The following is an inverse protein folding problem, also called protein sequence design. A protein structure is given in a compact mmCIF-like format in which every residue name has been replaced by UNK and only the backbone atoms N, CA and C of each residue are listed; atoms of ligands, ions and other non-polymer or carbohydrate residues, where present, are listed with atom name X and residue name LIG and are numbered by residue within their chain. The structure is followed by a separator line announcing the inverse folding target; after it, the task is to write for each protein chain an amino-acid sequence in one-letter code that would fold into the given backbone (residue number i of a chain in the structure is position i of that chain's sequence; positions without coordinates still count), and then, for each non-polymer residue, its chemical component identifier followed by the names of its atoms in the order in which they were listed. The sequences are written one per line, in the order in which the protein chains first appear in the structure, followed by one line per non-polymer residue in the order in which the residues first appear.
data_IF_887844730147
#
_entry.id   IF_887844730147
#
_cell.length_a   1.000
_cell.length_b   1.000
_cell.length_c   1.000
_cell.angle_alpha   90.00
_cell.angle_beta   90.00
_cell.angle_gamma   90.00
#
_symmetry.space_group_name_H-M   'P 1'
#
loop_
_entity.id
_entity.type
_entity.pdbx_description
1 polymer ?
#
# COMPACT_ATOMS: atom_id res chain seq x y z
N UNK A 1 -0.65 -9.13 27.79
CA UNK A 1 -0.80 -8.46 26.84
C UNK A 1 -1.57 -7.51 26.63
N UNK A 2 -0.65 -6.40 26.95
CA UNK A 2 -1.65 -4.48 26.22
C UNK A 2 -2.02 -4.78 25.20
N UNK A 3 -3.75 -4.95 24.58
CA UNK A 3 -3.76 -5.06 23.39
C UNK A 3 -3.28 -3.72 22.70
N UNK A 4 -2.10 -3.87 21.85
CA UNK A 4 -2.46 -2.64 20.88
C UNK A 4 -3.36 -2.49 20.17
N UNK A 5 -3.55 -1.16 20.48
CA UNK A 5 -4.20 -0.13 19.69
C UNK A 5 -4.47 -0.41 18.20
N UNK A 6 -4.92 -0.96 17.44
CA UNK A 6 -5.80 -0.79 16.30
C UNK A 6 -6.36 0.34 15.59
N UNK A 7 -5.39 1.25 14.98
CA UNK A 7 -5.50 2.57 14.30
C UNK A 7 -6.61 2.78 13.04
N UNK A 8 -6.11 1.43 12.00
CA UNK A 8 -7.22 1.19 11.10
C UNK A 8 -7.12 -0.08 10.85
N UNK A 9 -8.59 -0.85 10.11
CA UNK A 9 -8.77 -1.91 10.29
C UNK A 9 -9.57 -2.14 9.01
N UNK A 10 -9.01 -2.84 7.73
CA UNK A 10 -9.93 -3.09 6.85
C UNK A 10 -10.04 -4.60 6.12
N UNK A 11 -11.22 -5.10 5.62
CA UNK A 11 -11.26 -6.84 4.94
C UNK A 11 -11.34 -6.18 3.15
N UNK A 12 -10.33 -6.92 2.72
CA UNK A 12 -10.25 -7.63 1.36
C UNK A 12 -11.40 -8.72 0.85
N UNK A 13 -12.11 -8.43 0.17
CA UNK A 13 -12.31 -9.13 -0.91
C UNK A 13 -11.58 -10.52 -1.66
N UNK A 14 -10.81 -9.90 -1.35
CA UNK A 14 -10.04 -11.32 -2.42
C UNK A 14 -8.73 -11.41 -1.84
N UNK A 15 -8.21 -12.66 -1.06
CA UNK A 15 -6.97 -12.79 -0.23
C UNK A 15 -5.58 -13.29 -1.38
N UNK A 16 -5.86 -13.23 -2.73
CA UNK A 16 -4.65 -13.58 -3.10
C UNK A 16 -3.82 -12.54 -3.93
N UNK A 17 -4.84 -11.33 -4.11
CA UNK A 17 -3.49 -10.17 -3.77
C UNK A 17 -2.83 -9.81 -2.87
N UNK A 18 -2.68 -10.18 -2.41
CA UNK A 18 -1.51 -10.06 -1.03
C UNK A 18 -0.89 -11.85 -1.02
N UNK A 19 0.27 -11.90 -1.66
CA UNK A 19 1.29 -13.16 -2.02
C UNK A 19 1.69 -13.61 0.11
N UNK A 20 1.14 -14.91 0.41
CA UNK A 20 0.90 -15.77 1.80
C UNK A 20 0.23 -14.59 2.88
N UNK A 21 -1.02 -14.12 2.68
CA UNK A 21 -2.14 -13.38 3.42
C UNK A 21 -2.94 -14.99 3.33
N UNK A 22 -2.89 -15.60 4.79
CA UNK A 22 -4.30 -16.30 4.95
C UNK A 22 -5.53 -15.62 5.81
N UNK A 23 -5.88 -14.18 5.52
CA UNK A 23 -6.68 -14.13 6.38
C UNK A 23 -7.46 -13.06 5.78
N UNK A 24 -8.55 -12.78 5.44
CA UNK A 24 -8.94 -11.37 4.94
C UNK A 24 -9.02 -9.86 5.53
N UNK A 25 -8.86 -10.15 6.75
CA UNK A 25 -8.49 -8.91 7.79
C UNK A 25 -7.48 -8.15 7.64
N UNK A 26 -6.81 -7.06 7.40
CA UNK A 26 -5.51 -6.54 7.12
C UNK A 26 -6.37 -5.36 8.23
N UNK A 27 -4.61 -4.96 9.05
CA UNK A 27 -4.68 -3.70 10.01
C UNK A 27 -3.47 -3.13 10.34
N UNK A 28 -3.30 -1.83 10.72
CA UNK A 28 -2.30 -1.18 10.99
C UNK A 28 -2.02 -0.93 12.93
N UNK A 29 -1.85 -1.02 13.23
CA UNK A 29 -1.13 -0.80 14.65
C UNK A 29 0.05 0.62 14.88
N UNK A 30 -0.41 1.19 16.14
CA UNK A 30 1.23 1.80 16.13
C UNK A 30 2.48 1.31 16.06
N UNK A 31 2.40 0.02 16.07
CA UNK A 31 3.82 -0.69 16.23
C UNK A 31 4.91 -0.26 16.79
N UNK A 32 6.00 -0.23 16.34
CA UNK A 32 7.47 0.29 16.57
C UNK A 32 8.62 0.64 15.17
N UNK A 33 9.59 0.84 15.74
CA UNK A 33 10.64 1.19 14.85
C UNK A 33 11.12 0.31 13.33
N UNK A 34 10.56 -1.01 13.42
CA UNK A 34 10.73 -2.32 12.35
C UNK A 34 9.63 -2.50 11.99
N UNK A 35 8.09 -2.22 12.61
CA UNK A 35 6.76 -2.72 12.02
C UNK A 35 6.02 -1.81 12.35
N UNK A 36 4.47 -1.56 11.86
CA UNK A 36 3.34 -0.65 11.77
C UNK A 36 3.89 1.15 11.54
N UNK A 37 2.47 1.79 11.77
CA UNK A 37 3.06 3.19 12.10
C UNK A 37 4.28 3.82 12.21
N UNK A 38 4.38 3.42 13.43
CA UNK A 38 6.08 3.86 13.47
C UNK A 38 7.09 3.71 12.85
N UNK A 39 7.11 2.68 11.98
CA UNK A 39 7.95 1.94 10.99
C UNK A 39 7.89 3.09 9.38
N UNK A 40 6.16 3.02 9.61
CA UNK A 40 5.72 3.85 7.77
C UNK A 40 6.22 5.10 8.11
N UNK A 41 6.15 5.70 9.33
CA UNK A 41 6.36 7.16 9.99
C UNK A 41 7.66 7.71 9.09
N UNK A 42 8.69 6.76 9.30
CA UNK A 42 9.92 6.52 8.82
C UNK A 42 10.59 7.37 7.93
N UNK A 43 9.38 7.02 6.58
CA UNK A 43 9.43 7.00 5.20
C UNK A 43 8.72 8.35 5.10
N UNK A 44 7.62 9.05 6.01
CA UNK A 44 6.93 9.77 5.34
C UNK A 44 7.77 11.48 4.93
N UNK A 45 8.89 11.75 4.73
CA UNK A 45 9.60 12.74 4.12
C UNK A 45 9.85 12.08 2.45
N UNK A 46 9.45 10.75 2.05
CA UNK A 46 9.89 10.21 0.53
C UNK A 46 8.28 10.00 0.40
N UNK A 47 7.21 9.59 1.14
CA UNK A 47 5.98 10.37 0.71
C UNK A 47 5.39 11.31 0.50
N UNK A 48 5.91 12.61 1.15
CA UNK A 48 5.71 13.77 1.28
C UNK A 48 5.73 14.51 -0.15
N UNK A 49 6.90 14.03 -0.44
CA UNK A 49 7.58 14.05 -2.19
C UNK A 49 6.63 13.98 -3.18
N UNK A 50 5.93 12.31 -3.18
CA UNK A 50 4.48 12.06 -3.68
C UNK A 50 3.08 12.60 -3.17
N UNK A 51 3.27 13.34 -2.39
CA UNK A 51 2.04 14.37 -1.72
C UNK A 51 0.86 14.11 -1.29
N UNK A 52 1.74 12.47 -0.55
CA UNK A 52 1.23 11.76 0.74
C UNK A 52 1.66 12.49 2.19
N UNK A 53 0.56 13.35 3.07
CA UNK A 53 1.27 13.79 3.95
C UNK A 53 0.50 13.49 4.77
N UNK A 54 1.06 13.09 6.40
CA UNK A 54 0.73 12.35 7.56
C UNK A 54 0.32 11.35 7.59
N UNK A 55 -0.07 10.67 9.31
CA UNK A 55 0.06 9.55 9.48
C UNK A 55 -1.66 8.84 8.63
N UNK A 56 -2.19 9.29 9.16
CA UNK A 56 -3.95 8.84 8.62
C UNK A 56 -3.57 8.82 7.07
N UNK A 57 -2.91 9.59 6.42
CA UNK A 57 -3.55 9.53 4.67
C UNK A 57 -2.57 8.41 4.42
N UNK A 58 -1.15 8.34 5.65
CA UNK A 58 -0.23 6.81 4.89
C UNK A 58 -1.27 5.24 5.32
N UNK A 59 -1.84 5.96 6.45
CA UNK A 59 -3.02 4.52 6.92
C UNK A 59 -4.01 3.84 5.83
N UNK A 60 -4.63 5.06 5.07
CA UNK A 60 -5.74 5.18 4.04
C UNK A 60 -4.76 4.79 3.03
N UNK A 61 -3.90 5.40 2.32
CA UNK A 61 -2.67 4.64 1.33
C UNK A 61 -2.49 3.52 1.17
N UNK A 62 -2.56 2.24 2.61
CA UNK A 62 -1.91 1.23 2.97
C UNK A 62 -3.61 0.34 2.57
N UNK A 63 -4.70 0.89 2.82
CA UNK A 63 -6.07 0.13 2.89
C UNK A 63 -5.97 -0.01 1.10
N UNK A 64 -5.96 1.65 0.74
CA UNK A 64 -6.70 1.97 -0.59
C UNK A 64 -5.58 1.00 -1.80
N UNK A 65 -4.12 0.98 -1.30
CA UNK A 65 -3.29 0.35 -2.17
C UNK A 65 -3.50 -1.23 -2.45
N UNK A 66 -3.68 -2.14 -1.08
CA UNK A 66 -4.22 -3.30 -1.07
C UNK A 66 -5.59 -3.44 -1.38
N UNK A 67 -6.54 -2.67 -1.83
CA UNK A 67 -7.95 -3.49 -1.75
C UNK A 67 -7.81 -3.09 -3.52
N UNK A 68 -7.36 -1.66 -4.19
CA UNK A 68 -7.90 -1.44 -5.39
C UNK A 68 -6.84 -1.41 -6.01
N UNK A 69 -5.30 -1.40 -6.07
CA UNK A 69 -4.37 -0.96 -6.24
C UNK A 69 -3.86 -1.90 -7.18
N UNK A 70 -3.03 -1.80 -8.72
CA UNK A 70 -2.68 -2.92 -9.34
C UNK A 70 -1.59 -3.37 -8.86
N UNK A 71 -1.56 -4.80 -8.70
CA UNK A 71 -0.18 -5.08 -7.90
C UNK A 71 0.58 -5.43 -9.28
N UNK A 72 1.72 -5.04 -9.38
CA UNK A 72 2.97 -4.92 -10.57
C UNK A 72 3.52 -6.55 -10.23
N UNK A 73 3.85 -6.72 -11.63
CA UNK A 73 4.39 -8.25 -11.90
C UNK A 73 5.92 -8.22 -11.13
N UNK A 74 6.77 -7.25 -10.60
CA UNK A 74 7.99 -7.50 -10.05
C UNK A 74 7.49 -6.75 -8.86
N UNK A 75 8.09 -7.47 -7.66
CA UNK A 75 8.25 -7.07 -5.90
C UNK A 75 9.51 -5.82 -6.09
N UNK A 76 9.61 -5.44 -5.25
CA UNK A 76 11.16 -4.23 -4.31
C UNK A 76 11.63 -5.28 -3.71
N UNK A 77 12.92 -5.21 -3.88
CA UNK A 77 14.19 -6.12 -3.27
C UNK A 77 15.10 -7.02 -4.21
N UNK A 78 15.54 -7.96 -3.39
CA UNK A 78 16.06 -8.93 -3.70
C UNK A 78 15.21 -10.04 -3.88
N UNK A 79 14.77 -11.43 -4.71
CA UNK A 79 13.87 -12.29 -4.70
C UNK A 79 12.99 -12.43 -4.74
N UNK A 80 11.97 -11.75 -5.31
CA UNK A 80 10.83 -10.88 -5.29
C UNK A 80 9.83 -10.13 -4.56
N UNK A 81 10.50 -10.02 -3.50
CA UNK A 81 10.36 -9.07 -2.44
C UNK A 81 8.80 -8.61 -2.07
N UNK A 82 9.00 -7.20 -1.59
CA UNK A 82 7.80 -6.72 -1.41
C UNK A 82 6.76 -6.46 -2.48
N UNK A 83 5.44 -6.56 -2.66
CA UNK A 83 4.92 -6.37 -3.75
C UNK A 83 4.38 -4.69 -3.91
N UNK A 84 4.59 -4.27 -5.00
CA UNK A 84 4.48 -3.05 -5.63
C UNK A 84 2.68 -2.53 -6.29
N UNK A 85 2.22 -1.67 -5.36
CA UNK A 85 0.79 -1.46 -5.76
C UNK A 85 0.75 0.08 -6.96
N UNK A 86 0.55 -0.47 -7.87
CA UNK A 86 0.23 1.11 -8.79
C UNK A 86 -1.21 1.46 -8.93
N UNK A 87 -1.40 2.85 -8.09
CA UNK A 87 -2.95 3.27 -7.70
C UNK A 87 -3.26 5.06 -8.38
N UNK A 88 -3.97 5.31 -8.44
CA UNK A 88 -4.45 6.48 -8.20
C UNK A 88 -5.00 7.00 -6.80
N UNK A 89 -5.03 7.83 -6.01
CA UNK A 89 -4.83 7.82 -4.88
C UNK A 89 -5.23 9.27 -5.05
N UNK A 90 -6.32 9.88 -4.57
CA UNK A 90 -6.76 11.09 -4.17
C UNK A 90 -6.99 11.60 -5.54
N UNK A 91 -6.47 11.12 -6.91
CA UNK A 91 -6.33 12.22 -8.19
C UNK A 91 -4.72 12.03 -8.26
N UNK A 92 -4.10 11.26 -7.66
CA UNK A 92 -2.98 11.38 -7.92
C UNK A 92 -2.12 9.85 -8.08
N UNK A 93 -1.28 9.22 -9.56
CA UNK A 93 -0.51 8.76 -9.44
C UNK A 93 0.71 8.45 -9.01
N UNK A 94 0.46 6.92 -8.09
CA UNK A 94 1.75 6.60 -7.19
C UNK A 94 2.00 5.00 -7.47
N UNK A 95 3.18 4.54 -7.01
CA UNK A 95 3.35 3.61 -6.73
C UNK A 95 3.70 3.23 -5.38
N UNK A 96 3.45 2.22 -4.35
CA UNK A 96 3.93 1.63 -3.50
C UNK A 96 4.07 0.48 -3.12
N UNK A 97 5.04 -0.03 -2.53
CA UNK A 97 5.68 -1.08 -1.74
C UNK A 97 4.80 -1.47 -0.68
N UNK A 98 4.18 -2.77 -0.50
CA UNK A 98 3.73 -2.78 1.08
C UNK A 98 3.94 -4.25 1.56
N UNK A 99 4.30 -4.51 2.74
CA UNK A 99 4.35 -5.74 3.15
C UNK A 99 3.61 -6.02 4.35
N UNK A 100 3.02 -7.15 4.01
CA UNK A 100 1.84 -7.61 5.65
C UNK A 100 2.16 -9.27 5.51
N UNK A 101 2.31 -9.03 6.81
CA UNK A 101 2.45 -10.51 7.69
C UNK A 101 1.17 -11.40 6.75
N UNK A 102 1.78 -12.74 7.27
CA UNK A 102 0.67 -13.83 6.52
C UNK A 102 -1.08 -13.52 7.77
N UNK A 103 -0.69 -12.44 8.79
CA UNK A 103 -1.93 -12.67 9.67
C UNK A 103 -3.13 -11.63 9.81
N UNK A 104 -2.16 -10.45 8.54
CA UNK A 104 -2.94 -9.61 7.94
C UNK A 104 -1.91 -8.10 8.59
N UNK A 105 -1.10 -8.66 9.30
CA UNK A 105 -0.33 -7.05 9.88
C UNK A 105 -0.01 -6.42 9.08
N UNK A 106 -0.07 -5.15 8.76
CA UNK A 106 1.24 -4.53 7.94
C UNK A 106 2.12 -3.97 8.48
N UNK A 107 3.17 -4.36 8.00
CA UNK A 107 4.50 -4.40 9.04
C UNK A 107 5.40 -2.65 8.22
N UNK A 108 4.71 -2.92 7.00
CA UNK A 108 5.86 -2.14 5.94
C UNK A 108 4.77 -1.18 4.86
N UNK A 109 5.76 -0.37 4.40
CA UNK A 109 5.49 0.58 3.71
C UNK A 109 6.31 1.58 3.03
N UNK A 110 7.05 1.61 1.86
CA UNK A 110 7.48 2.74 0.61
C UNK A 110 7.17 3.24 -0.17
N UNK A 111 7.46 4.42 -0.32
CA UNK A 111 7.20 5.06 -1.74
C UNK A 111 7.90 3.84 -2.52
N UNK A 112 7.65 3.80 -4.00
CA UNK A 112 7.97 3.09 -5.02
C UNK A 112 8.02 4.05 -6.25
N UNK A 113 9.45 3.97 -7.77
CA UNK A 113 9.20 4.65 -8.74
C UNK A 113 7.67 4.33 -9.58
N UNK A 114 6.88 5.53 -9.44
CA UNK A 114 5.59 5.08 -10.42
C UNK A 114 5.98 4.42 -12.14
N UNK A 115 7.32 5.88 -12.47
CA UNK A 115 8.05 5.60 -13.72
C UNK A 115 8.27 4.01 -14.60
N UNK A 116 8.44 3.78 -13.09
CA UNK A 116 9.29 2.16 -13.16
C UNK A 116 8.23 0.94 -13.28
N UNK A 117 7.27 1.48 -12.43
CA UNK A 117 6.12 0.22 -12.39
C UNK A 117 5.08 0.88 -13.46
N UNK A 118 4.83 1.71 -13.96
CA UNK A 118 3.83 1.52 -15.29
C UNK A 118 5.01 1.54 -16.85
N UNK A 119 6.15 1.11 -16.66
CA UNK A 119 7.32 0.80 -17.52
C UNK A 119 6.85 -0.67 -17.75
N UNK A 120 7.02 -1.30 -16.38
CA UNK A 120 7.32 -2.66 -16.06
C UNK A 120 5.81 -3.47 -16.44
N UNK A 121 4.89 -3.00 -16.41
CA UNK A 121 3.52 -3.58 -16.28
C UNK A 121 2.62 -3.09 -17.57
N UNK A 122 3.28 -2.07 -18.25
CA UNK A 122 3.03 -1.77 -19.84
C UNK A 122 1.58 -0.85 -19.71
N UNK A 123 1.39 -0.16 -18.37
CA UNK A 123 0.58 0.87 -18.19
C UNK A 123 0.94 2.35 -18.45
N UNK A 124 -0.59 2.86 -18.02
CA UNK A 124 -0.09 4.34 -18.50
C UNK A 124 -0.67 4.87 -17.00
N UNK A 125 -0.61 6.17 -16.79
CA UNK A 125 -1.36 6.88 -15.67
C UNK A 125 -2.69 6.86 -15.75
N UNK A 126 -3.68 7.05 -16.80
CA UNK A 126 -5.03 7.06 -16.89
C UNK A 126 -5.86 6.14 -17.07
N UNK A 127 -5.28 4.47 -16.79
CA UNK A 127 -5.61 3.78 -16.82
C UNK A 127 -5.26 3.05 -15.07
N UNK A 128 -4.63 3.67 -14.15
CA UNK A 128 -4.33 3.74 -12.54
C UNK A 128 -6.05 4.77 -12.47
N UNK A 129 -5.66 6.16 -13.01
CA UNK A 129 -6.82 6.76 -12.74
C UNK A 129 -8.03 6.71 -12.79
N UNK A 130 -8.61 5.42 -14.12
CA UNK A 130 -9.55 4.71 -14.04
C UNK A 130 -10.16 3.75 -14.04
N UNK A 131 -9.32 2.61 -13.53
CA UNK A 131 -9.68 1.47 -12.87
C UNK A 131 -8.99 1.13 -11.55
N UNK A 132 -8.13 1.65 -11.20
CA UNK A 132 -7.49 2.03 -9.77
C UNK A 132 -7.21 2.73 -9.02
N UNK A 133 -8.58 4.03 -9.01
CA UNK A 133 -8.80 5.29 -8.27
C UNK A 133 -9.42 4.80 -6.66
N UNK A 134 -8.61 5.34 -5.82
CA UNK A 134 -9.47 5.67 -4.84
C UNK A 134 -9.38 7.21 -4.08
N UNK A 135 -10.51 7.46 -3.80
CA UNK A 135 -11.63 6.82 -3.47
C UNK A 135 -11.84 6.44 -5.51
N UNK A 136 -13.22 5.39 -5.61
CA UNK A 136 -13.27 5.34 -6.64
C UNK A 136 -13.91 6.37 -7.48
N UNK A 137 -13.77 6.51 -8.85
CA UNK A 137 -13.97 7.45 -9.40
C UNK A 137 -15.87 6.81 -9.92
N UNK A 138 -16.68 7.46 -9.40
CA UNK A 138 -17.99 7.99 -9.76
C UNK A 138 -18.11 8.29 -11.30
N UNK A 139 -18.21 7.32 -11.79
CA UNK A 139 -18.83 7.90 -13.47
C UNK A 139 -20.56 7.85 -13.63
#
# INVERSE_FOLDING_TARGET
MTSEKVLRIWQLADVTRIPGLTKSIIWVEKGNNTAGLEHILRHAPDFEKEGVVGGDKLMELAEAATKVGRQGEKGQGKGGGRPIFGLSFHGQPLAVAISVGSNGYVVGMNPSSLEKFLAQNKLDEEALKEFHSWPAVTK
#
